data_IF_200618824894
#
_entry.id   IF_200618824894
#
_cell.length_a   1.000
_cell.length_b   1.000
_cell.length_c   1.000
_cell.angle_alpha   90.00
_cell.angle_beta   90.00
_cell.angle_gamma   90.00
#
_symmetry.space_group_name_H-M   'P 1'
#
loop_
_entity.id
_entity.type
_entity.pdbx_description
1 polymer ?
#
# COMPACT_ATOMS: atom_id res chain seq x y z
N UNK A 1 -35.51 12.88 -20.75
CA UNK A 1 -34.78 13.72 -19.84
C UNK A 1 -33.71 12.45 -19.42
N UNK A 2 -32.55 12.31 -19.93
CA UNK A 2 -31.42 11.94 -19.53
C UNK A 2 -30.50 12.00 -18.45
N UNK A 3 -30.96 10.86 -17.38
CA UNK A 3 -29.29 11.72 -16.17
C UNK A 3 -28.43 11.32 -16.82
N UNK A 4 -27.55 12.81 -16.19
CA UNK A 4 -26.08 11.88 -16.95
C UNK A 4 -25.41 11.08 -15.79
N UNK A 5 -24.62 10.18 -15.55
CA UNK A 5 -23.80 9.60 -14.94
C UNK A 5 -23.80 10.19 -13.73
N UNK A 6 -23.61 9.90 -12.39
CA UNK A 6 -23.02 10.87 -11.31
C UNK A 6 -21.96 10.76 -11.32
N UNK A 7 -21.36 12.02 -11.65
CA UNK A 7 -19.36 11.68 -11.44
C UNK A 7 -19.29 11.17 -10.16
N UNK A 8 -18.70 10.03 -9.98
CA UNK A 8 -18.23 9.25 -8.98
C UNK A 8 -16.99 10.18 -8.68
N UNK A 9 -16.84 10.53 -7.30
CA UNK A 9 -16.00 11.71 -7.05
C UNK A 9 -14.70 10.78 -7.30
N UNK A 10 -13.90 11.81 -8.13
CA UNK A 10 -12.57 11.53 -8.47
C UNK A 10 -11.48 11.06 -7.88
N UNK A 11 -11.70 9.60 -7.19
CA UNK A 11 -10.70 9.27 -6.33
C UNK A 11 -9.23 9.22 -6.99
N UNK A 12 -8.50 10.67 -5.78
CA UNK A 12 -7.33 10.88 -6.58
C UNK A 12 -6.20 9.80 -6.46
N UNK A 13 -6.77 8.56 -6.28
CA UNK A 13 -5.70 7.26 -5.84
C UNK A 13 -6.30 6.30 -6.85
N UNK A 14 -7.48 6.12 -7.53
CA UNK A 14 -7.81 5.16 -8.32
C UNK A 14 -6.71 5.58 -9.38
N UNK A 15 -6.21 4.54 -10.43
CA UNK A 15 -4.92 3.69 -11.03
C UNK A 15 -5.18 4.99 -12.01
N UNK A 16 -5.25 6.36 -12.49
CA UNK A 16 -4.95 7.03 -13.63
C UNK A 16 -4.75 8.76 -13.51
N UNK A 17 -3.12 8.77 -13.79
CA UNK A 17 -3.07 10.49 -14.09
C UNK A 17 -2.89 10.98 -12.39
N UNK A 18 -2.05 9.83 -11.26
CA UNK A 18 -1.56 10.11 -10.65
C UNK A 18 -0.62 8.97 -9.76
N UNK A 19 0.28 8.47 -10.53
CA UNK A 19 0.80 7.04 -10.35
C UNK A 19 2.28 7.54 -9.85
N UNK A 20 2.24 6.69 -8.72
CA UNK A 20 3.37 7.16 -7.80
C UNK A 20 4.74 6.59 -8.70
N UNK A 21 6.12 7.53 -8.06
CA UNK A 21 7.16 7.43 -9.21
C UNK A 21 7.62 6.71 -9.79
N UNK A 22 7.49 6.62 -10.94
CA UNK A 22 7.51 6.07 -12.51
C UNK A 22 8.99 5.72 -12.67
N UNK A 23 10.09 6.64 -12.23
CA UNK A 23 11.63 6.53 -12.34
C UNK A 23 11.89 6.90 -10.65
N UNK A 24 13.23 6.21 -11.01
CA UNK A 24 13.58 5.93 -9.58
C UNK A 24 14.37 7.55 -8.95
N UNK A 25 14.76 8.61 -9.87
CA UNK A 25 14.53 9.98 -9.37
C UNK A 25 13.43 10.13 -8.85
N UNK A 26 12.43 9.87 -9.25
CA UNK A 26 10.49 10.22 -8.35
C UNK A 26 10.52 9.96 -7.11
N UNK A 27 11.34 8.42 -7.24
CA UNK A 27 10.90 7.33 -6.08
C UNK A 27 12.32 7.95 -4.92
N UNK A 28 13.38 8.82 -5.30
CA UNK A 28 14.67 8.99 -4.51
C UNK A 28 13.89 10.40 -3.60
N UNK A 29 12.94 11.68 -4.68
CA UNK A 29 12.58 12.26 -3.97
C UNK A 29 11.30 12.52 -3.64
N UNK A 30 10.09 11.22 -3.73
CA UNK A 30 9.00 10.52 -2.55
C UNK A 30 9.82 10.31 -1.75
N UNK A 31 10.88 9.23 -1.48
CA UNK A 31 11.33 8.55 -0.37
C UNK A 31 11.79 9.79 0.56
N UNK A 32 12.47 10.59 0.10
CA UNK A 32 13.00 12.12 0.64
C UNK A 32 12.05 13.06 1.39
N UNK A 33 10.87 13.21 0.39
CA UNK A 33 9.28 13.44 1.53
C UNK A 33 8.92 12.99 2.57
N UNK A 34 8.88 11.77 2.32
CA UNK A 34 8.00 10.87 3.40
C UNK A 34 8.95 10.62 4.77
N UNK A 35 10.35 10.12 4.17
CA UNK A 35 11.36 9.66 5.56
C UNK A 35 12.73 10.20 5.18
N UNK A 36 13.34 10.43 5.71
CA UNK A 36 15.00 10.28 5.79
C UNK A 36 15.74 8.78 5.37
N UNK A 37 14.96 8.66 7.04
CA UNK A 37 15.88 7.01 7.29
C UNK A 37 15.52 6.06 6.02
N UNK A 38 14.08 6.63 4.90
CA UNK A 38 13.90 5.47 4.06
C UNK A 38 14.80 5.97 2.65
N UNK A 39 15.26 7.38 2.79
CA UNK A 39 16.06 7.44 1.37
C UNK A 39 17.27 7.05 1.74
N UNK A 40 17.95 6.77 2.74
CA UNK A 40 18.78 6.36 3.56
C UNK A 40 19.19 4.92 3.26
N UNK A 41 18.34 4.30 3.80
CA UNK A 41 18.00 2.72 3.58
C UNK A 41 18.10 2.30 2.27
N UNK A 42 17.14 2.77 1.03
CA UNK A 42 16.85 2.54 0.22
C UNK A 42 18.31 2.59 -0.87
N UNK A 43 19.14 3.70 -0.64
CA UNK A 43 20.63 4.09 -1.05
C UNK A 43 21.74 3.14 -0.41
N UNK A 44 21.35 2.68 1.07
CA UNK A 44 22.52 1.41 0.80
C UNK A 44 22.09 0.14 -0.01
N UNK A 45 21.27 -0.27 -0.09
CA UNK A 45 20.46 -1.20 -0.59
C UNK A 45 20.79 -1.49 -2.13
N UNK A 46 20.29 -0.28 -2.23
CA UNK A 46 21.21 0.14 -4.25
C UNK A 46 22.66 0.50 -3.97
N UNK A 47 23.00 0.67 -3.22
CA UNK A 47 24.98 0.50 -3.17
C UNK A 47 25.65 -0.96 -3.24
N UNK A 48 24.86 -1.72 -2.21
CA UNK A 48 24.94 -2.90 -2.67
C UNK A 48 24.73 -3.98 -3.27
N UNK A 49 23.38 -3.65 -4.08
CA UNK A 49 22.57 -4.24 -5.87
C UNK A 49 23.81 -4.66 -6.80
N UNK A 50 23.99 -5.95 -7.22
CA UNK A 50 24.23 -5.92 -8.48
C UNK A 50 23.86 -5.21 -9.97
N UNK A 51 24.36 -4.36 -10.00
CA UNK A 51 23.65 -3.67 -11.05
C UNK A 51 23.25 -4.23 -12.55
N UNK A 52 24.59 -5.41 -12.70
CA UNK A 52 24.53 -6.12 -13.90
C UNK A 52 23.33 -6.92 -13.76
N UNK A 53 22.47 -7.32 -12.62
CA UNK A 53 21.00 -7.93 -12.63
C UNK A 53 20.34 -6.89 -12.79
N UNK A 54 19.62 -6.89 -13.79
CA UNK A 54 18.45 -6.07 -13.96
C UNK A 54 16.88 -6.35 -13.42
N UNK A 55 16.75 -8.03 -13.01
CA UNK A 55 15.83 -8.34 -12.56
C UNK A 55 15.80 -7.89 -10.62
N UNK A 56 17.06 -8.18 -10.06
CA UNK A 56 17.16 -7.42 -8.23
C UNK A 56 17.03 -5.66 -8.60
N UNK A 57 17.52 -5.31 -9.63
CA UNK A 57 17.12 -3.85 -9.54
C UNK A 57 15.72 -3.37 -9.65
N UNK A 58 14.73 -3.98 -10.81
CA UNK A 58 13.59 -3.85 -10.98
C UNK A 58 12.54 -4.63 -9.16
N UNK A 59 13.24 -5.20 -9.02
CA UNK A 59 12.57 -6.13 -7.33
C UNK A 59 12.76 -5.16 -6.46
N UNK A 60 14.25 -4.32 -6.51
CA UNK A 60 14.26 -3.46 -5.25
C UNK A 60 12.86 -2.31 -5.53
N UNK A 61 13.19 -1.49 -6.45
CA UNK A 61 12.20 -0.37 -7.34
C UNK A 61 10.82 -1.03 -6.90
N UNK A 62 10.50 -2.18 -6.95
CA UNK A 62 9.06 -2.68 -6.70
C UNK A 62 8.76 -2.86 -5.68
N UNK A 63 9.77 -3.30 -4.54
CA UNK A 63 9.51 -2.74 -3.01
C UNK A 63 9.46 -1.59 -2.64
N UNK A 64 10.39 -1.10 -2.78
CA UNK A 64 10.49 0.26 -2.34
C UNK A 64 8.61 1.35 -2.59
N UNK A 65 8.93 0.98 -3.60
CA UNK A 65 7.29 1.68 -4.01
C UNK A 65 5.94 1.40 -3.23
N UNK A 66 5.98 -0.21 -3.46
CA UNK A 66 5.06 -0.93 -2.32
C UNK A 66 5.14 -0.18 -0.87
N UNK A 67 6.26 -0.19 -0.51
CA UNK A 67 6.22 0.47 0.99
C UNK A 67 5.85 1.77 0.83
N UNK A 68 6.33 2.71 -0.04
CA UNK A 68 5.91 3.85 0.05
C UNK A 68 4.31 4.39 0.14
N UNK A 69 3.59 3.40 -0.90
CA UNK A 69 2.64 3.22 -0.61
C UNK A 69 1.90 3.16 0.47
N UNK A 70 2.17 2.04 1.35
CA UNK A 70 1.54 1.58 2.47
C UNK A 70 1.96 2.46 3.22
N UNK A 71 3.00 3.50 3.71
CA UNK A 71 3.30 4.89 4.04
C UNK A 71 2.44 5.99 4.14
N UNK A 72 2.53 6.12 2.66
CA UNK A 72 1.88 7.29 2.52
C UNK A 72 0.28 7.60 1.81
N UNK A 73 -0.81 6.58 1.59
CA UNK A 73 -1.72 6.15 1.35
C UNK A 73 -2.97 6.81 2.19
N UNK A 74 -4.03 7.93 2.55
CA UNK A 74 -4.35 7.90 3.02
C UNK A 74 -5.35 7.30 4.15
N UNK A 75 -6.10 6.57 2.69
CA UNK A 75 -6.50 4.94 3.24
C UNK A 75 -5.90 4.09 4.04
N UNK A 76 -4.93 4.19 3.75
CA UNK A 76 -3.71 3.21 5.00
C UNK A 76 -3.46 3.61 6.38
N UNK A 77 -3.37 4.95 6.67
CA UNK A 77 -2.90 5.60 7.35
C UNK A 77 -4.10 6.10 8.43
N UNK A 78 -5.46 5.86 7.66
CA UNK A 78 -6.71 6.45 8.30
C UNK A 78 -6.75 4.35 9.21
N UNK A 79 -6.52 3.31 8.36
CA UNK A 79 -6.41 1.80 9.00
C UNK A 79 -6.04 1.76 9.93
N UNK A 80 -4.48 1.91 10.26
CA UNK A 80 -3.54 2.07 10.97
C UNK A 80 -4.06 3.16 12.00
N UNK A 81 -4.51 4.20 11.74
CA UNK A 81 -5.05 4.57 12.99
C UNK A 81 -6.28 3.99 14.03
N UNK A 82 -6.72 3.70 13.19
CA UNK A 82 -8.47 2.93 13.56
C UNK A 82 -7.88 2.17 14.26
N UNK A 83 -7.01 1.12 13.89
CA UNK A 83 -6.30 -0.09 14.13
C UNK A 83 -5.60 0.20 15.85
N UNK A 84 -5.28 1.50 15.83
CA UNK A 84 -4.45 1.91 17.21
C UNK A 84 -5.06 2.25 17.96
N UNK A 85 -6.50 2.83 17.58
CA UNK A 85 -7.66 3.10 18.67
C UNK A 85 -8.34 2.12 19.98
N UNK A 86 -7.86 2.86 20.84
CA UNK A 86 -8.13 1.56 21.78
C UNK A 86 -9.59 1.45 22.19
N UNK A 87 -10.76 2.53 21.66
CA UNK A 87 -11.93 2.22 21.35
C UNK A 87 -12.45 1.29 20.48
N UNK A 88 -11.83 1.04 19.11
CA UNK A 88 -11.99 0.11 18.03
C UNK A 88 -12.38 -0.84 18.42
N UNK A 89 -13.51 -1.57 17.87
CA UNK A 89 -14.02 -3.40 18.03
C UNK A 89 -12.88 -4.12 17.80
N UNK A 90 -12.88 -4.50 18.72
CA UNK A 90 -11.85 -5.86 18.43
C UNK A 90 -12.32 -7.45 18.16
N UNK A 91 -11.93 -8.32 17.19
CA UNK A 91 -12.86 -9.40 16.96
C UNK A 91 -11.46 -10.29 17.27
N UNK A 92 -11.79 -11.56 18.15
CA UNK A 92 -10.74 -12.39 18.20
C UNK A 92 -11.16 -13.45 16.57
N UNK A 93 -10.04 -13.97 16.17
CA UNK A 93 -10.04 -14.98 15.24
C UNK A 93 -11.36 -15.78 14.98
N UNK A 94 -11.88 -16.55 16.19
CA UNK A 94 -13.43 -16.82 16.23
C UNK A 94 -14.30 -16.76 16.13
N UNK A 95 -14.58 -15.29 16.32
CA UNK A 95 -15.41 -14.62 15.72
C UNK A 95 -15.79 -14.15 14.65
N UNK A 96 -14.02 -13.83 14.33
CA UNK A 96 -14.31 -13.53 12.20
C UNK A 96 -14.60 -14.62 11.37
N UNK A 97 -14.27 -16.29 11.99
CA UNK A 97 -14.62 -17.59 11.07
C UNK A 97 -15.72 -17.74 11.32
N UNK A 98 -16.42 -17.26 12.47
CA UNK A 98 -17.74 -18.00 12.95
C UNK A 98 -17.65 -19.24 13.36
N UNK A 99 -18.25 -19.71 14.34
CA UNK A 99 -18.65 -20.97 14.87
C UNK A 99 -19.44 -21.87 13.98
N UNK A 100 -19.66 -21.48 12.60
CA UNK A 100 -19.94 -22.35 11.75
C UNK A 100 -19.20 -23.28 10.51
N UNK A 101 -18.28 -23.81 11.62
CA UNK A 101 -17.60 -25.05 11.34
C UNK A 101 -18.89 -26.08 10.79
N UNK A 102 -19.53 -26.12 10.85
CA UNK A 102 -20.78 -27.05 10.75
C UNK A 102 -21.15 -27.29 9.44
N UNK A 103 -20.25 -28.34 9.06
CA UNK A 103 -20.46 -29.58 7.82
C UNK A 103 -22.64 -29.77 8.05
N UNK A 104 -23.18 -28.78 6.97
CA UNK A 104 -24.15 -29.19 6.87
C UNK A 104 -23.61 -30.85 5.89
N UNK A 105 -23.42 -32.36 6.74
CA UNK A 105 -23.29 -33.32 6.05
C UNK A 105 -25.06 -33.93 5.87
N UNK A 106 -25.98 -33.10 4.96
CA UNK A 106 -27.34 -33.57 4.95
C UNK A 106 -27.60 -33.84 3.38
N UNK A 107 -27.62 -35.21 3.24
CA UNK A 107 -28.12 -36.39 3.41
C UNK A 107 -28.13 -37.74 2.54
#
# INVERSE_FOLDING_TARGET
MSALPAEEPTNPFRTQQGGGPRTVTQLRAALTAASAADREEFEAQLGELDLDDPEEYAALVRAWRHRLVMRTRPEILAAVAASTDPAAPRFTSEEILGADGHQEAGR
#
